data_IF_132909269384
#
_entry.id   IF_132909269384
#
_cell.length_a   1.000
_cell.length_b   1.000
_cell.length_c   1.000
_cell.angle_alpha   90.00
_cell.angle_beta   90.00
_cell.angle_gamma   90.00
#
_symmetry.space_group_name_H-M   'P 1'
#
loop_
_entity.id
_entity.type
_entity.pdbx_description
1 polymer ?
#
# COMPACT_ATOMS: atom_id res chain seq x y z
N UNK A 1 -23.45 -19.30 -23.91
CA UNK A 1 -22.91 -17.84 -23.14
C UNK A 1 -23.16 -18.58 -21.55
N UNK A 2 -22.23 -18.65 -20.85
CA UNK A 2 -21.73 -18.88 -19.82
C UNK A 2 -20.80 -17.93 -19.09
N UNK A 3 -21.41 -17.11 -18.77
CA UNK A 3 -21.23 -15.87 -17.73
C UNK A 3 -20.38 -15.99 -16.10
N UNK A 4 -19.67 -16.83 -16.19
CA UNK A 4 -19.47 -17.00 -14.83
C UNK A 4 -18.84 -15.64 -14.11
N UNK A 5 -20.04 -14.97 -13.90
CA UNK A 5 -19.71 -14.15 -12.87
C UNK A 5 -19.23 -14.28 -11.16
N UNK A 6 -17.99 -15.17 -11.44
CA UNK A 6 -17.47 -15.01 -9.96
C UNK A 6 -17.30 -13.77 -9.50
N UNK A 7 -17.46 -12.79 -8.94
CA UNK A 7 -17.01 -11.80 -8.45
C UNK A 7 -15.95 -11.21 -8.35
N UNK A 8 -15.17 -10.58 -9.40
CA UNK A 8 -13.89 -10.56 -9.43
C UNK A 8 -13.16 -9.74 -8.03
N UNK A 9 -12.67 -10.36 -6.80
CA UNK A 9 -12.28 -9.61 -5.78
C UNK A 9 -11.13 -9.07 -6.26
N UNK A 10 -11.63 -7.71 -6.39
CA UNK A 10 -10.40 -6.66 -6.50
C UNK A 10 -10.54 -5.54 -5.19
N UNK A 11 -9.17 -5.69 -4.67
CA UNK A 11 -8.73 -5.47 -3.83
C UNK A 11 -8.19 -3.87 -3.97
N UNK A 12 -8.29 -2.98 -3.03
CA UNK A 12 -7.79 -1.95 -3.30
C UNK A 12 -5.95 -1.68 -2.95
N UNK A 13 -5.54 -0.61 -3.69
CA UNK A 13 -3.84 -1.05 -3.72
C UNK A 13 -2.78 -0.26 -2.90
N UNK A 14 -3.59 0.39 -2.06
CA UNK A 14 -3.02 1.09 -0.90
C UNK A 14 -3.60 0.19 0.83
N UNK A 15 -4.38 -0.58 0.88
CA UNK A 15 -5.44 -1.45 2.12
C UNK A 15 -5.25 -2.75 1.99
N UNK A 16 -5.63 -3.25 0.96
CA UNK A 16 -6.03 -4.70 0.24
C UNK A 16 -7.99 -5.04 1.14
N UNK A 17 -8.40 -3.86 1.38
CA UNK A 17 -9.83 -4.70 1.51
C UNK A 17 -10.31 -4.01 -0.15
N UNK A 18 -11.57 -4.36 0.50
CA UNK A 18 -12.53 -4.45 -1.24
C UNK A 18 -12.89 -3.42 -1.79
N UNK A 19 -12.09 -3.25 -3.05
CA UNK A 19 -12.45 -1.93 -3.58
C UNK A 19 -13.84 -2.07 -4.95
N UNK A 20 -14.83 -0.94 -4.89
CA UNK A 20 -15.72 -0.77 -5.33
C UNK A 20 -15.50 -0.29 -6.73
N UNK A 21 -14.40 1.09 -6.44
CA UNK A 21 -14.17 1.77 -7.51
C UNK A 21 -12.75 0.97 -8.55
N UNK A 22 -12.82 1.67 -9.50
CA UNK A 22 -10.92 1.34 -10.61
C UNK A 22 -10.99 2.61 -10.80
N UNK A 23 -9.30 3.13 -11.04
CA UNK A 23 -9.31 3.94 -11.95
C UNK A 23 -9.83 4.03 -13.38
N UNK A 24 -10.49 5.48 -13.43
CA UNK A 24 -11.52 5.53 -14.59
C UNK A 24 -10.60 5.59 -15.93
N UNK A 25 -9.34 6.17 -15.37
CA UNK A 25 -8.28 6.16 -16.88
C UNK A 25 -7.79 5.09 -17.22
N UNK A 26 -7.46 4.09 -16.48
CA UNK A 26 -6.82 2.98 -16.94
C UNK A 26 -7.45 1.38 -16.71
N UNK A 27 -8.43 1.78 -15.98
CA UNK A 27 -9.10 0.28 -15.51
C UNK A 27 -8.72 -1.00 -14.91
N UNK A 28 -7.02 -0.30 -14.67
CA UNK A 28 -6.67 -1.43 -14.01
C UNK A 28 -6.33 -1.80 -12.34
N UNK A 29 -6.15 -0.35 -11.67
CA UNK A 29 -6.06 -0.30 -10.49
C UNK A 29 -7.49 0.11 -9.45
N UNK A 30 -7.48 -0.52 -8.17
CA UNK A 30 -8.73 -0.67 -7.53
C UNK A 30 -8.30 0.02 -6.10
N UNK A 31 -8.94 0.67 -6.02
CA UNK A 31 -9.38 1.84 -4.58
C UNK A 31 -10.86 1.52 -3.80
N UNK A 32 -10.50 1.79 -2.36
CA UNK A 32 -11.67 1.10 -1.45
C UNK A 32 -12.44 2.74 -1.32
N UNK A 33 -11.40 3.80 -1.75
CA UNK A 33 -12.10 5.45 -1.43
C UNK A 33 -11.11 6.31 -2.51
N UNK A 34 -11.91 7.10 -2.56
CA UNK A 34 -10.81 8.59 -3.42
C UNK A 34 -9.81 9.40 -2.51
N UNK A 35 -9.44 9.16 -1.39
CA UNK A 35 -8.26 8.99 -0.18
C UNK A 35 -7.13 8.17 -0.47
N UNK A 36 -7.61 7.15 -0.65
CA UNK A 36 -6.93 6.13 -1.12
C UNK A 36 -6.35 6.27 -2.61
N UNK A 37 -6.92 6.44 -3.82
CA UNK A 37 -6.77 7.01 -5.33
C UNK A 37 -5.65 8.07 -5.00
N UNK A 38 -5.92 9.21 -4.51
CA UNK A 38 -5.55 10.54 -4.22
C UNK A 38 -3.80 10.27 -3.85
N UNK A 39 -3.70 9.39 -2.83
CA UNK A 39 -2.42 8.29 -2.03
C UNK A 39 -1.50 7.85 -3.09
N UNK A 40 -2.29 6.95 -4.30
CA UNK A 40 -1.71 6.46 -4.95
C UNK A 40 -0.71 7.20 -6.29
N UNK A 41 -1.71 7.90 -6.38
CA UNK A 41 -1.37 8.78 -7.56
C UNK A 41 -0.22 9.37 -8.06
N UNK A 42 0.80 9.77 -6.80
CA UNK A 42 1.70 10.15 -7.27
C UNK A 42 2.61 9.13 -8.18
N UNK A 43 2.77 7.59 -7.98
CA UNK A 43 3.01 6.42 -8.12
C UNK A 43 2.37 6.44 -9.63
N UNK A 44 0.86 6.26 -9.29
CA UNK A 44 0.44 5.84 -10.28
C UNK A 44 0.03 6.26 -11.37
N UNK A 45 0.06 7.55 -11.72
CA UNK A 45 0.08 8.94 -12.64
C UNK A 45 0.67 8.29 -14.07
N UNK A 46 2.01 7.90 -13.89
CA UNK A 46 2.24 7.49 -15.23
C UNK A 46 2.07 6.09 -15.76
N UNK A 47 2.40 5.53 -14.77
CA UNK A 47 1.47 3.82 -15.00
C UNK A 47 0.31 3.66 -15.80
N UNK A 48 -0.25 4.63 -15.43
CA UNK A 48 -1.63 5.12 -15.73
C UNK A 48 -1.54 5.37 -17.35
N UNK A 49 -0.68 6.10 -17.52
CA UNK A 49 -0.76 6.59 -19.09
C UNK A 49 -0.28 5.31 -20.26
N UNK A 50 0.75 4.52 -19.38
CA UNK A 50 1.26 3.27 -19.87
C UNK A 50 0.41 2.42 -20.10
N UNK A 51 -0.69 1.97 -19.40
CA UNK A 51 -2.06 1.25 -19.20
C UNK A 51 -2.89 1.38 -20.23
N UNK A 52 -3.17 3.14 -20.10
CA UNK A 52 -3.87 3.69 -21.51
C UNK A 52 -4.10 3.23 -22.63
N UNK A 53 -2.05 3.61 -22.82
CA UNK A 53 -1.81 3.24 -24.66
C UNK A 53 -2.18 1.75 -24.74
N UNK A 54 -1.19 0.60 -23.82
CA UNK A 54 -1.78 -0.58 -24.29
C UNK A 54 -3.32 -1.13 -24.34
N UNK A 55 -3.93 -0.38 -23.37
CA UNK A 55 -5.72 -0.41 -23.78
C UNK A 55 -6.23 0.05 -24.91
N UNK A 56 -5.37 0.98 -25.69
CA UNK A 56 -5.77 1.41 -27.22
C UNK A 56 -4.88 0.93 -28.12
N UNK A 57 -4.22 -0.39 -27.88
CA UNK A 57 -3.22 -0.95 -28.86
C UNK A 57 -2.24 -0.03 -29.02
N UNK A 58 -1.57 0.97 -28.58
CA UNK A 58 -0.66 2.09 -28.95
C UNK A 58 0.64 0.91 -28.10
N UNK A 59 1.75 1.63 -29.00
CA UNK A 59 3.37 0.94 -28.33
C UNK A 59 3.45 1.27 -26.99
N UNK A 60 3.61 0.30 -26.29
CA UNK A 60 4.24 0.98 -24.78
C UNK A 60 5.58 0.56 -24.87
N UNK A 61 6.61 1.56 -23.54
CA UNK A 61 8.00 1.47 -23.87
C UNK A 61 8.25 -0.61 -23.13
N UNK A 62 9.30 -0.54 -23.50
CA UNK A 62 9.55 -2.10 -22.92
C UNK A 62 9.87 -2.01 -21.24
N UNK A 63 9.33 -3.13 -20.62
CA UNK A 63 9.57 -3.13 -19.48
C UNK A 63 10.62 -2.74 -18.67
N UNK A 64 12.40 -2.51 -19.25
CA UNK A 64 13.39 -2.79 -18.65
C UNK A 64 13.05 -0.94 -18.95
N UNK A 65 12.97 -0.41 -19.95
CA UNK A 65 12.94 1.27 -20.21
C UNK A 65 12.44 1.93 -18.67
N UNK A 66 11.08 1.30 -18.21
CA UNK A 66 10.67 2.25 -17.10
C UNK A 66 10.73 1.41 -16.01
N UNK A 67 10.76 2.46 -14.68
CA UNK A 67 10.28 1.50 -13.57
C UNK A 67 8.70 1.04 -13.29
N UNK A 68 8.76 -0.24 -12.99
CA UNK A 68 7.17 -0.99 -12.95
C UNK A 68 6.43 -0.46 -12.08
N UNK A 69 7.08 -0.04 -10.98
CA UNK A 69 6.17 0.32 -9.50
C UNK A 69 5.62 1.88 -9.82
N UNK A 70 6.08 2.67 -10.42
CA UNK A 70 5.90 4.11 -10.34
C UNK A 70 5.67 4.64 -11.93
N UNK A 71 5.98 3.68 -13.22
CA UNK A 71 6.36 4.23 -14.75
C UNK A 71 7.24 5.41 -15.11
N UNK A 72 8.23 5.35 -14.00
CA UNK A 72 8.86 6.38 -14.02
C UNK A 72 10.23 6.12 -15.30
N UNK A 73 10.48 6.31 -16.50
CA UNK A 73 11.57 6.40 -17.76
C UNK A 73 12.44 6.73 -17.51
N UNK A 74 12.96 8.10 -16.55
CA UNK A 74 14.33 8.05 -16.33
C UNK A 74 14.90 7.38 -14.67
N UNK A 75 16.03 7.24 -15.23
CA UNK A 75 16.57 6.18 -13.88
C UNK A 75 17.19 7.25 -13.04
N UNK A 76 18.36 6.54 -12.27
CA UNK A 76 18.47 5.33 -12.33
C UNK A 76 17.60 4.10 -12.25
N UNK A 77 17.75 2.92 -12.51
CA UNK A 77 17.22 1.49 -12.48
C UNK A 77 18.06 0.40 -11.61
N UNK A 78 17.52 -0.59 -11.29
CA UNK A 78 17.53 -1.64 -10.96
C UNK A 78 16.89 -3.08 -11.38
N UNK A 79 17.56 -4.02 -10.82
CA UNK A 79 16.73 -4.70 -11.64
C UNK A 79 16.38 -6.20 -10.07
N UNK A 80 15.26 -6.32 -9.31
CA UNK A 80 14.51 -6.92 -8.03
C UNK A 80 15.65 -8.50 -8.16
N UNK A 81 16.18 -8.60 -6.86
CA UNK A 81 16.68 -9.88 -6.84
C UNK A 81 15.55 -10.85 -6.48
N UNK A 82 14.58 -10.65 -6.14
CA UNK A 82 13.46 -11.59 -5.74
C UNK A 82 12.57 -11.93 -7.02
N UNK A 83 12.40 -11.42 -8.14
CA UNK A 83 11.59 -11.44 -9.28
C UNK A 83 11.84 -10.78 -11.16
N UNK A 84 13.53 -10.30 -10.73
CA UNK A 84 14.14 -9.70 -12.09
C UNK A 84 13.52 -8.75 -12.31
N UNK A 85 12.75 -7.92 -12.11
CA UNK A 85 11.85 -6.33 -12.85
C UNK A 85 12.17 -5.10 -12.30
N UNK A 86 12.08 -4.43 -13.51
CA UNK A 86 12.99 -3.13 -13.42
C UNK A 86 12.48 -2.51 -12.59
N UNK A 87 12.98 -1.46 -11.67
CA UNK A 87 12.19 -0.28 -10.60
C UNK A 87 13.53 0.21 -10.36
N UNK A 88 13.10 1.73 -9.94
CA UNK A 88 13.78 2.88 -9.27
C UNK A 88 15.08 2.45 -8.08
N UNK A 89 16.44 2.54 -8.95
CA UNK A 89 16.89 2.09 -7.91
C UNK A 89 17.33 3.49 -7.29
N UNK A 90 16.79 3.58 -5.65
CA UNK A 90 16.01 4.56 -4.85
C UNK A 90 16.83 4.75 -3.73
N UNK A 91 17.40 3.40 -3.20
CA UNK A 91 17.89 2.74 -1.98
C UNK A 91 18.15 3.55 -0.73
N UNK A 92 19.45 3.87 -1.60
CA UNK A 92 19.97 5.00 -0.99
C UNK A 92 19.51 6.67 -0.94
N UNK A 93 18.57 6.93 -1.61
CA UNK A 93 17.92 8.49 -1.44
C UNK A 93 16.93 8.45 -0.07
N UNK A 94 16.71 7.62 1.03
CA UNK A 94 16.16 7.43 1.87
C UNK A 94 16.67 8.65 3.34
N UNK A 95 16.35 9.82 3.15
CA UNK A 95 16.87 10.21 4.63
C UNK A 95 16.15 9.97 5.26
N UNK A 96 16.37 9.10 6.85
CA UNK A 96 15.70 8.79 8.21
C UNK A 96 15.14 9.74 8.48
N UNK A 97 14.01 9.57 9.06
CA UNK A 97 13.25 10.17 9.41
C UNK A 97 12.42 11.26 8.31
N UNK A 98 11.99 10.78 7.20
CA UNK A 98 11.79 11.34 6.17
C UNK A 98 10.52 10.21 6.15
N UNK A 99 9.15 10.69 5.66
CA UNK A 99 8.05 9.81 5.65
C UNK A 99 7.81 9.53 4.19
N UNK A 100 9.15 8.99 3.49
CA UNK A 100 9.02 8.97 2.18
C UNK A 100 8.37 7.85 1.73
N UNK A 101 7.12 7.67 1.54
CA UNK A 101 6.61 6.96 0.61
C UNK A 101 7.19 6.21 -0.82
N UNK A 102 8.01 7.08 -1.01
CA UNK A 102 8.14 7.47 -3.03
C UNK A 102 9.88 6.25 -3.23
N UNK A 103 10.32 5.91 -2.00
CA UNK A 103 10.85 4.56 -2.51
C UNK A 103 10.58 3.59 -3.18
N UNK A 104 10.64 3.33 -4.22
CA UNK A 104 10.12 2.15 -5.08
C UNK A 104 11.22 1.13 -4.39
N UNK A 105 12.34 1.25 -4.83
CA UNK A 105 13.44 -0.29 -4.15
C UNK A 105 12.92 -0.67 -2.66
N UNK A 106 12.90 0.23 -1.85
CA UNK A 106 13.17 -0.32 -0.43
C UNK A 106 11.54 -0.70 -0.25
N UNK A 107 10.66 -0.46 -0.49
CA UNK A 107 9.11 -0.53 -0.69
C UNK A 107 8.82 -2.13 -1.01
N UNK A 108 9.41 -2.33 -2.46
CA UNK A 108 9.40 -3.52 -2.86
C UNK A 108 9.93 -4.67 -1.79
N UNK A 109 11.28 -4.15 -2.02
CA UNK A 109 11.96 -4.75 -0.90
C UNK A 109 11.01 -5.52 0.67
N UNK A 110 10.30 -4.04 1.01
CA UNK A 110 9.91 -4.70 2.40
C UNK A 110 8.32 -5.18 2.59
N UNK A 111 7.66 -4.57 1.34
CA UNK A 111 6.25 -4.61 1.20
C UNK A 111 5.87 -5.87 0.71
N UNK A 112 6.37 -6.84 -0.49
CA UNK A 112 5.66 -7.40 -1.16
C UNK A 112 6.01 -8.69 -1.37
N UNK A 113 5.08 -9.67 -1.23
CA UNK A 113 5.16 -11.40 -1.57
C UNK A 113 6.23 -11.91 -2.03
N UNK A 114 6.52 -11.31 -3.21
CA UNK A 114 7.89 -11.96 -3.99
C UNK A 114 8.89 -11.58 -2.99
N UNK A 115 8.93 -10.52 -2.59
CA UNK A 115 10.54 -10.23 -1.52
C UNK A 115 10.54 -10.81 -0.27
N UNK A 116 8.83 -10.86 0.60
CA UNK A 116 9.06 -11.88 1.70
C UNK A 116 9.61 -13.17 1.51
N UNK A 117 8.67 -14.23 0.48
CA UNK A 117 9.24 -15.89 -0.81
C UNK A 117 10.91 -15.40 -0.57
N UNK A 118 11.55 -14.58 -0.96
CA UNK A 118 13.03 -14.62 -1.36
C UNK A 118 13.94 -14.40 -0.09
N UNK A 119 13.12 -13.81 0.72
CA UNK A 119 14.02 -13.56 1.95
C UNK A 119 14.09 -14.51 2.95
N UNK A 120 12.95 -15.19 3.33
CA UNK A 120 12.68 -16.12 3.75
C UNK A 120 13.15 -17.52 3.42
N UNK A 121 13.31 -17.55 1.85
CA UNK A 121 14.41 -18.63 1.42
C UNK A 121 12.87 -19.91 0.91
N UNK A 122 11.78 -19.45 1.20
CA UNK A 122 10.76 -20.97 0.55
C UNK A 122 11.34 -21.17 -0.36
N UNK A 123 10.41 -22.39 -0.86
CA UNK A 123 10.93 -23.60 -2.05
C UNK A 123 9.70 -23.09 -2.98
N UNK A 124 10.40 -23.28 -4.18
CA UNK A 124 9.08 -22.69 -5.31
C UNK A 124 9.06 -21.27 -6.41
N UNK A 125 8.84 -21.02 -7.37
CA UNK A 125 9.39 -19.48 -8.17
C UNK A 125 8.33 -18.82 -8.20
N UNK A 126 6.86 -19.65 -7.85
CA UNK A 126 5.43 -18.38 -7.53
C UNK A 126 5.58 -18.18 -6.12
N UNK A 127 5.49 -17.12 -5.79
CA UNK A 127 5.67 -16.54 -4.37
C UNK A 127 4.03 -16.39 -4.23
N UNK A 128 3.09 -16.48 -4.93
CA UNK A 128 1.70 -16.41 -4.72
C UNK A 128 1.02 -17.82 -4.65
N UNK A 129 1.52 -18.92 -5.30
CA UNK A 129 1.54 -20.37 -4.86
C UNK A 129 1.91 -20.67 -3.86
N UNK A 130 3.23 -20.08 -2.83
CA UNK A 130 3.66 -20.61 -1.98
C UNK A 130 3.07 -20.47 -0.72
N UNK A 131 2.87 -22.19 -0.17
CA UNK A 131 2.07 -22.18 1.21
C UNK A 131 2.52 -21.60 2.80
N UNK A 132 3.52 -21.86 2.81
CA UNK A 132 4.38 -21.24 3.77
C UNK A 132 4.23 -19.80 4.07
N UNK A 133 4.30 -18.81 2.51
CA UNK A 133 4.24 -17.91 2.50
C UNK A 133 2.14 -17.19 2.95
N UNK A 134 1.55 -18.25 2.95
CA UNK A 134 -0.04 -17.76 3.22
C UNK A 134 -0.34 -18.39 4.48
N UNK A 135 0.90 -19.12 5.22
CA UNK A 135 0.12 -19.28 6.45
C UNK A 135 1.18 -18.53 8.00
N UNK A 136 2.29 -17.60 7.45
CA UNK A 136 2.93 -17.21 8.37
C UNK A 136 2.80 -15.39 8.94
N UNK A 137 0.94 -15.34 8.55
CA UNK A 137 0.95 -13.98 8.34
C UNK A 137 -0.55 -13.50 8.92
N UNK A 138 -1.60 -13.09 9.72
CA UNK A 138 -2.43 -13.32 9.57
C UNK A 138 -3.16 -12.42 8.03
N UNK A 139 -4.50 -12.50 7.98
CA UNK A 139 -4.83 -12.36 6.40
C UNK A 139 -5.19 -11.40 5.96
N UNK A 140 -5.40 -10.38 7.11
CA UNK A 140 -5.38 -8.95 6.59
C UNK A 140 -3.75 -8.71 6.31
N UNK A 141 -2.95 -9.10 6.53
CA UNK A 141 -1.25 -9.24 6.11
C UNK A 141 -0.85 -9.44 4.59
N UNK A 142 -1.55 -10.93 4.60
CA UNK A 142 -0.97 -11.88 3.66
C UNK A 142 -1.72 -10.91 2.50
N UNK A 143 -3.12 -10.59 2.31
CA UNK A 143 -3.98 -10.11 1.19
C UNK A 143 -3.22 -8.74 0.94
N UNK A 144 -2.80 -7.75 2.30
CA UNK A 144 -1.81 -6.55 1.87
C UNK A 144 -0.41 -6.72 0.77
N UNK A 145 0.52 -7.83 1.54
CA UNK A 145 1.60 -8.29 0.63
C UNK A 145 1.22 -8.66 -0.61
N UNK A 146 -0.35 -9.10 -0.88
CA UNK A 146 -0.49 -9.41 -2.51
C UNK A 146 -0.82 -8.65 -3.59
N UNK A 147 -1.37 -7.51 -2.90
CA UNK A 147 -2.72 -6.75 -3.60
C UNK A 147 -1.90 -5.12 -3.31
N UNK A 148 -0.96 -5.10 -2.64
CA UNK A 148 -0.65 -2.99 -2.78
C UNK A 148 0.31 -2.66 -3.63
N UNK A 149 0.31 -1.72 -3.76
CA UNK A 149 1.01 -0.46 -5.31
C UNK A 149 2.64 -0.99 -4.89
N UNK A 150 2.92 -1.40 -4.30
CA UNK A 150 4.63 -2.02 -4.26
C UNK A 150 4.71 -3.19 -4.98
N UNK A 151 3.25 -3.96 -5.54
CA UNK A 151 3.40 -5.18 -6.69
C UNK A 151 3.67 -4.59 -7.58
N UNK A 152 3.96 -5.27 -8.96
CA UNK A 152 3.99 -4.77 -9.96
C UNK A 152 2.23 -5.49 -10.57
N UNK A 153 1.73 -4.39 -11.00
CA UNK A 153 -0.05 -5.33 -12.15
C UNK A 153 -0.01 -6.03 -12.51
N UNK A 154 0.27 -6.83 -12.98
CA UNK A 154 0.40 -8.38 -13.10
C UNK A 154 0.18 -9.18 -12.14
N UNK A 155 0.76 -8.74 -11.23
CA UNK A 155 1.10 -9.73 -10.10
C UNK A 155 -0.81 -10.01 -8.80
N UNK A 156 -0.93 -8.17 -9.28
CA UNK A 156 -1.90 -7.73 -8.26
C UNK A 156 -3.04 -8.22 -9.05
N UNK A 157 -3.07 -8.19 -10.42
CA UNK A 157 -4.32 -9.65 -11.11
C UNK A 157 -4.17 -10.64 -11.14
N UNK A 158 -3.39 -11.20 -11.07
CA UNK A 158 -2.95 -13.06 -10.64
C UNK A 158 -3.22 -13.04 -9.55
N UNK A 159 -3.45 -12.48 -8.67
CA UNK A 159 -3.52 -12.25 -6.82
C UNK A 159 -4.36 -12.79 -6.92
N UNK A 160 -4.69 -13.94 -5.72
CA UNK A 160 -6.06 -14.29 -4.70
C UNK A 160 -5.67 -14.44 -3.29
N UNK A 161 -5.93 -13.11 -2.87
CA UNK A 161 -5.97 -12.44 -1.72
C UNK A 161 -6.93 -12.97 -1.11
N UNK A 162 -6.25 -13.34 0.17
CA UNK A 162 -7.39 -14.49 1.59
C UNK A 162 -8.31 -13.02 1.75
N UNK A 163 -9.87 -13.54 1.49
CA UNK A 163 -11.11 -12.64 2.54
C UNK A 163 -10.25 -12.62 4.41
N UNK A 164 -10.62 -11.39 4.95
CA UNK A 164 -10.90 -11.02 6.50
C UNK A 164 -11.45 -10.29 7.15
N UNK A 165 -11.52 -10.70 8.12
CA UNK A 165 -12.65 -9.34 8.85
C UNK A 165 -11.83 -8.00 9.23
N UNK A 166 -12.66 -7.35 9.13
CA UNK A 166 -12.29 -5.75 9.45
C UNK A 166 -11.62 -5.87 10.67
N UNK A 167 -10.32 -4.93 10.99
CA UNK A 167 -10.15 -4.53 12.01
C UNK A 167 -10.67 -3.30 12.99
N UNK A 168 -11.00 -3.23 14.00
CA UNK A 168 -11.70 -2.04 14.80
C UNK A 168 -10.89 -1.68 15.90
N UNK A 169 -10.81 -0.36 15.60
CA UNK A 169 -10.00 0.48 17.26
C UNK A 169 -10.86 -0.03 18.32
N UNK A 170 -10.36 -0.94 19.20
CA UNK A 170 -11.21 -0.80 21.15
C UNK A 170 -11.76 0.64 21.27
N UNK A 171 -11.04 1.50 21.37
CA UNK A 171 -11.14 2.76 22.41
C UNK A 171 -12.85 3.35 21.46
N UNK A 172 -12.58 3.45 20.33
CA UNK A 172 -13.60 3.85 19.12
C UNK A 172 -14.44 3.56 18.36
N UNK A 173 -14.12 1.77 18.44
CA UNK A 173 -15.08 1.35 17.14
C UNK A 173 -14.81 1.47 15.72
N UNK A 174 -13.80 2.60 15.43
CA UNK A 174 -13.43 2.95 13.73
C UNK A 174 -12.46 1.76 13.29
N UNK A 175 -13.37 1.27 12.47
CA UNK A 175 -12.52 0.37 11.80
C UNK A 175 -10.76 0.75 11.13
N UNK A 176 -9.66 -0.03 11.23
CA UNK A 176 -8.75 0.41 11.19
C UNK A 176 -8.24 -0.48 10.08
N UNK A 177 -7.18 0.24 9.37
CA UNK A 177 -6.22 -0.68 8.02
C UNK A 177 -4.94 -0.94 8.63
N UNK A 178 -4.93 -1.77 9.04
CA UNK A 178 -3.64 -1.73 9.91
C UNK A 178 -2.86 -1.75 8.64
N UNK A 179 -2.03 -1.94 7.48
CA UNK A 179 -1.08 -1.79 6.62
C UNK A 179 -1.25 -0.24 6.03
N UNK A 180 -2.09 0.50 6.15
CA UNK A 180 -2.21 1.48 5.32
C UNK A 180 -2.63 2.95 6.46
N UNK A 181 -2.85 2.75 7.45
CA UNK A 181 -2.72 3.69 8.69
C UNK A 181 -1.84 3.81 10.33
N UNK A 182 -1.89 4.66 10.58
CA UNK A 182 -1.11 4.48 11.82
C UNK A 182 -2.01 3.83 12.94
N UNK A 183 -1.40 2.80 13.34
CA UNK A 183 -2.27 1.60 14.22
C UNK A 183 -1.12 1.41 15.64
N UNK A 184 -1.38 0.99 16.75
CA UNK A 184 -0.77 0.33 17.70
C UNK A 184 -1.38 -0.54 18.55
N UNK A 185 -0.52 -1.69 18.81
CA UNK A 185 -1.29 -2.65 19.56
C UNK A 185 -0.37 -2.92 21.22
N UNK A 186 -1.80 -2.94 22.03
CA UNK A 186 -1.13 -3.48 23.39
C UNK A 186 -2.14 -4.21 24.08
N UNK A 187 -1.89 -4.01 25.24
CA UNK A 187 -2.39 -4.79 26.33
C UNK A 187 -3.88 -4.18 26.46
N UNK A 188 -4.70 -3.24 25.91
CA UNK A 188 -5.66 -2.88 25.36
C UNK A 188 -6.32 -3.20 24.00
N UNK A 189 -5.80 -4.01 23.52
CA UNK A 189 -6.06 -4.79 22.06
C UNK A 189 -5.76 -2.92 21.05
N UNK A 190 -6.64 -2.72 19.82
CA UNK A 190 -5.63 -2.58 19.30
C UNK A 190 -6.59 -1.30 18.89
N UNK A 191 -5.54 -0.49 18.67
CA UNK A 191 -6.04 1.50 18.90
C UNK A 191 -5.14 1.82 17.84
N UNK A 192 -6.51 2.91 16.57
CA UNK A 192 -6.36 3.70 15.73
C UNK A 192 -4.94 5.21 16.29
N UNK A 193 -4.55 5.65 15.32
CA UNK A 193 -3.18 6.37 15.42
C UNK A 193 -4.20 7.40 16.49
N UNK A 194 -5.30 8.61 16.04
CA UNK A 194 -6.16 9.01 16.83
C UNK A 194 -5.76 9.16 18.27
N UNK A 195 -6.70 7.62 18.39
CA UNK A 195 -6.43 7.33 19.80
C UNK A 195 -5.37 6.93 20.59
N UNK A 196 -4.26 6.53 19.94
CA UNK A 196 -3.04 6.54 20.66
C UNK A 196 -2.57 7.81 21.20
N UNK A 197 -2.35 9.02 20.49
CA UNK A 197 -2.05 9.72 20.50
C UNK A 197 -2.68 11.00 21.34
N UNK A 198 -4.22 10.19 21.84
CA UNK A 198 -5.01 10.70 23.06
C UNK A 198 -4.91 10.00 24.36
N UNK A 199 -3.43 9.12 24.36
CA UNK A 199 -3.07 8.60 25.62
C UNK A 199 -2.00 9.09 26.07
N UNK A 200 -1.15 10.05 25.26
CA UNK A 200 -0.35 10.86 25.65
C UNK A 200 -0.50 12.05 26.43
N UNK A 201 -1.55 12.12 26.92
CA UNK A 201 -1.88 13.51 27.79
C UNK A 201 -2.99 12.88 28.70
N UNK A 202 -2.64 12.51 30.22
CA UNK A 202 -3.33 12.79 31.23
C UNK A 202 -2.24 12.66 32.80
N UNK A 203 -2.69 13.52 33.85
CA UNK A 203 -3.35 14.42 34.02
C UNK A 203 -2.53 15.79 34.08
N UNK A 204 -3.05 16.43 33.29
CA UNK A 204 -2.11 18.59 33.77
C UNK A 204 -3.07 19.41 33.04
N UNK A 205 -3.56 19.80 33.47
CA UNK A 205 -4.06 21.21 33.67
C UNK A 205 -5.37 21.45 32.75
N UNK A 206 -6.36 21.35 32.96
CA UNK A 206 -8.10 22.00 32.64
C UNK A 206 -6.84 23.82 32.09
N UNK A 207 -7.26 23.62 30.88
CA UNK A 207 -8.07 25.05 30.46
C UNK A 207 -8.64 25.09 29.04
N UNK A 208 -10.10 25.94 29.73
CA UNK A 208 -10.60 26.24 28.52
C UNK A 208 -10.53 27.71 28.32
N UNK A 209 -10.99 28.23 27.11
CA UNK A 209 -11.28 29.30 26.61
C UNK A 209 -10.67 30.90 26.51
N UNK A 210 -10.14 31.03 24.67
CA UNK A 210 -10.36 32.65 24.07
C UNK A 210 -10.23 33.89 25.56
N UNK A 211 -9.09 34.01 25.53
CA UNK A 211 -9.18 35.96 25.84
C UNK A 211 -7.51 36.15 25.43
N UNK A 212 -7.34 36.78 24.16
CA UNK A 212 -6.36 37.76 23.82
C UNK A 212 -6.66 39.10 24.71
N UNK A 213 -5.78 39.25 25.94
CA UNK A 213 -5.85 40.51 26.35
C UNK A 213 -4.60 41.09 26.89
N UNK A 214 -3.76 41.58 26.03
CA UNK A 214 -2.16 42.11 26.35
C UNK A 214 -2.44 43.71 26.98
N UNK A 215 -2.52 43.93 28.35
CA UNK A 215 -2.10 44.92 29.00
C UNK A 215 -0.50 44.84 29.59
N UNK A 216 -0.37 45.80 29.08
CA UNK A 216 1.49 46.12 29.88
C UNK A 216 1.55 47.75 30.42
N UNK A 217 1.57 47.15 31.48
CA UNK A 217 1.56 48.81 32.62
C UNK A 217 2.54 48.10 33.20
N UNK A 218 3.67 49.36 33.02
CA UNK A 218 4.86 50.18 34.15
C UNK A 218 5.29 50.91 33.30
#
# INVERSE_FOLDING_TARGET
MSSSDTPEYRCCAICAYPAPSRCSGCGKAFYCSKEHQTMAWAKHKRLCKIFQRENCGEPVPPADAYCGLCGKESGPFRKTQCCNRTICDDYGNYTPFTFGNNSCSRNHDRYTRCCYHFNEGHPGKDPLACAKCSSQHDAEHIAWYMANNYNFQEDILRANPPSFEPKCCTSCGKQVKQNAEAVSFGGDGLQCGPCTHGMVGGPGGVMPENTYTMDHGF
#
